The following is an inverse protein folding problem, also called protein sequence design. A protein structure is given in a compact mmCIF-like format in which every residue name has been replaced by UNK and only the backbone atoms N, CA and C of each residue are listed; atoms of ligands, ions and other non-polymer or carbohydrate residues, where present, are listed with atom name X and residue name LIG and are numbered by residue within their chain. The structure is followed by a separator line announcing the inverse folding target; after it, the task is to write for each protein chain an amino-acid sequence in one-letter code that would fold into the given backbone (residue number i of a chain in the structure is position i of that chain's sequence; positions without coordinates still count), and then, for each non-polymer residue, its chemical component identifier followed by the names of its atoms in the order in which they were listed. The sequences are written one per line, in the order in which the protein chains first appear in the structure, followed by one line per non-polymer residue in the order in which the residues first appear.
data_IF_614889259715
#
_entry.id   IF_614889259715
#
_cell.length_a   1.000
_cell.length_b   1.000
_cell.length_c   1.000
_cell.angle_alpha   90.00
_cell.angle_beta   90.00
_cell.angle_gamma   90.00
#
_symmetry.space_group_name_H-M   'P 1'
#
loop_
_entity.id
_entity.type
_entity.pdbx_description
1 polymer ?
#
# COMPACT_ATOMS: atom_id res chain seq x y z
N UNK A 1 -1.58 2.09 9.48
CA UNK A 1 -1.26 3.28 9.34
C UNK A 1 -0.20 4.11 8.23
N UNK A 2 -0.45 5.35 7.98
CA UNK A 2 0.43 5.89 6.59
C UNK A 2 1.27 7.00 7.05
N UNK A 3 2.75 6.75 6.58
CA UNK A 3 3.81 7.75 6.48
C UNK A 3 4.21 8.29 4.96
N UNK A 4 3.55 9.91 5.14
CA UNK A 4 3.93 10.38 3.69
C UNK A 4 5.57 11.61 3.83
N UNK A 5 6.50 10.87 3.00
CA UNK A 5 7.81 11.80 2.96
C UNK A 5 8.27 12.61 1.97
N UNK A 6 8.51 13.63 2.24
CA UNK A 6 8.67 14.40 1.10
C UNK A 6 10.14 14.52 1.06
N UNK A 7 10.45 13.98 -0.20
CA UNK A 7 12.07 13.50 -0.83
C UNK A 7 11.99 15.01 -1.39
N UNK A 8 13.63 15.48 -1.32
CA UNK A 8 14.22 16.81 -1.89
C UNK A 8 15.35 16.30 -3.56
N UNK A 9 14.00 15.68 -4.02
CA UNK A 9 14.76 15.07 -5.60
C UNK A 9 13.86 14.96 -6.28
N UNK A 10 13.99 15.09 -7.91
CA UNK A 10 13.70 15.25 -8.63
C UNK A 10 13.40 14.40 -9.56
N UNK A 11 14.30 13.25 -9.46
CA UNK A 11 15.26 12.20 -9.57
C UNK A 11 14.59 10.88 -9.57
N UNK A 12 13.71 10.65 -8.46
CA UNK A 12 12.80 9.40 -8.24
C UNK A 12 11.37 9.93 -8.54
N UNK A 13 11.05 8.63 -9.34
CA UNK A 13 9.27 8.07 -9.78
C UNK A 13 8.74 6.91 -9.51
N UNK A 14 7.86 6.26 -9.43
CA UNK A 14 7.56 5.29 -9.81
C UNK A 14 8.38 4.05 -10.20
N UNK A 15 8.93 4.12 -11.14
CA UNK A 15 10.19 3.29 -11.52
C UNK A 15 11.04 2.67 -10.09
N UNK A 16 11.33 3.69 -9.81
CA UNK A 16 12.64 2.85 -8.49
C UNK A 16 11.84 3.29 -7.09
N UNK A 17 10.28 2.12 -7.31
CA UNK A 17 10.24 1.99 -6.20
C UNK A 17 10.58 0.38 -5.23
N UNK A 18 11.53 -0.09 -6.32
CA UNK A 18 12.40 -1.40 -5.93
C UNK A 18 13.48 -0.96 -4.82
N UNK A 19 14.22 0.38 -5.24
CA UNK A 19 15.06 0.90 -4.24
C UNK A 19 14.49 1.44 -3.22
N UNK A 20 13.66 1.98 -3.15
CA UNK A 20 13.22 2.47 -1.95
C UNK A 20 12.52 1.10 -0.87
N UNK A 21 12.02 -0.10 -1.42
CA UNK A 21 11.92 -0.84 -0.85
C UNK A 21 13.41 -1.48 -0.12
N UNK A 22 14.49 -1.53 -0.88
CA UNK A 22 15.93 -1.37 -0.30
C UNK A 22 15.74 -0.80 1.13
N UNK A 23 15.71 0.39 0.94
CA UNK A 23 15.53 1.36 2.35
C UNK A 23 14.77 0.78 3.03
N UNK A 24 13.62 0.68 3.46
CA UNK A 24 12.86 -0.13 3.62
C UNK A 24 13.49 -1.29 4.63
N UNK A 25 13.87 -2.49 3.94
CA UNK A 25 14.43 -3.51 4.31
C UNK A 25 15.71 -3.37 5.21
N UNK A 26 16.65 -1.84 4.97
CA UNK A 26 17.78 -1.51 5.27
C UNK A 26 17.42 -0.76 6.81
N UNK A 27 15.95 -0.59 7.33
CA UNK A 27 16.02 0.10 8.20
C UNK A 27 15.14 -0.80 9.46
N UNK A 28 14.88 -1.87 8.85
CA UNK A 28 14.13 -2.95 9.87
C UNK A 28 14.99 -4.05 10.18
N UNK A 29 14.24 -4.52 11.42
CA UNK A 29 15.04 -5.57 11.83
C UNK A 29 15.73 -7.50 11.07
N UNK A 30 16.45 -7.38 10.53
CA UNK A 30 17.21 -9.02 10.21
C UNK A 30 15.92 -9.88 10.46
N UNK A 31 15.45 -9.93 11.11
CA UNK A 31 14.17 -11.62 11.37
C UNK A 31 13.10 -10.83 11.08
N UNK A 32 12.44 -9.65 10.68
CA UNK A 32 11.40 -8.96 10.70
C UNK A 32 11.20 -9.16 8.74
N UNK A 33 12.93 -8.75 8.50
CA UNK A 33 13.09 -8.58 6.86
C UNK A 33 12.91 -9.74 6.25
N UNK A 34 12.99 -10.75 7.19
CA UNK A 34 13.16 -12.69 6.51
C UNK A 34 11.97 -12.95 6.46
N UNK A 35 10.79 -13.06 7.37
CA UNK A 35 9.53 -12.59 7.45
C UNK A 35 8.93 -12.20 6.60
N UNK A 36 9.28 -10.63 6.18
CA UNK A 36 8.50 -10.42 5.21
C UNK A 36 9.12 -10.76 3.57
N UNK A 37 9.72 -11.25 3.71
CA UNK A 37 10.41 -12.29 2.01
C UNK A 37 9.45 -13.67 2.36
N UNK A 38 9.28 -14.06 3.09
CA UNK A 38 8.70 -15.63 3.11
C UNK A 38 7.35 -14.99 3.19
N UNK A 39 6.88 -14.12 3.14
CA UNK A 39 4.94 -13.97 2.88
C UNK A 39 4.71 -13.89 1.39
N UNK A 40 3.71 -14.51 0.86
CA UNK A 40 2.98 -14.00 -0.18
C UNK A 40 2.36 -12.42 -0.25
N UNK A 41 1.77 -12.64 0.90
CA UNK A 41 1.21 -10.74 1.14
C UNK A 41 1.78 -9.97 2.47
N UNK A 42 2.65 -8.97 1.94
CA UNK A 42 3.37 -8.47 2.82
C UNK A 42 2.01 -7.54 3.43
N UNK A 43 2.42 -7.18 4.67
CA UNK A 43 1.30 -5.85 5.47
C UNK A 43 1.64 -4.62 4.86
N UNK A 44 2.64 -4.06 4.19
CA UNK A 44 2.38 -2.71 3.79
C UNK A 44 2.46 -2.55 2.52
N UNK A 45 2.12 -1.68 2.17
CA UNK A 45 2.40 -1.04 0.56
C UNK A 45 3.30 -0.08 0.59
N UNK A 46 3.70 0.36 -0.78
CA UNK A 46 4.75 1.92 -1.04
C UNK A 46 4.15 2.82 -2.41
N UNK A 47 3.69 3.96 -2.31
CA UNK A 47 4.05 4.05 -3.53
C UNK A 47 4.95 5.89 -3.97
N UNK A 48 5.59 6.04 -4.93
CA UNK A 48 5.85 7.54 -5.23
C UNK A 48 4.77 8.23 -6.07
N UNK A 49 4.18 9.38 -5.52
CA UNK A 49 3.78 10.60 -6.51
C UNK A 49 4.82 11.94 -6.58
N UNK A 50 3.85 12.73 -7.25
CA UNK A 50 4.43 14.06 -7.12
C UNK A 50 3.33 14.82 -7.02
N UNK A 51 3.19 15.91 -6.18
CA UNK A 51 2.92 17.08 -5.32
C UNK A 51 3.18 17.75 -5.84
N UNK A 52 2.46 18.87 -6.44
CA UNK A 52 3.21 20.57 -6.22
C UNK A 52 4.56 20.60 -6.49
N UNK A 53 5.28 19.50 -7.35
CA UNK A 53 6.67 19.55 -7.80
C UNK A 53 7.43 19.64 -7.12
N UNK A 54 6.95 18.48 -5.51
CA UNK A 54 7.85 17.75 -4.88
C UNK A 54 7.54 16.47 -4.59
N UNK A 55 8.19 15.42 -4.47
CA UNK A 55 8.28 13.83 -4.66
C UNK A 55 7.98 13.26 -3.14
N UNK A 56 6.39 12.76 -3.29
CA UNK A 56 5.98 11.98 -2.21
C UNK A 56 6.16 10.58 -1.98
N UNK A 57 6.97 10.12 -1.22
CA UNK A 57 7.07 8.97 -1.22
C UNK A 57 5.87 8.34 0.33
N UNK A 58 5.19 7.69 -0.38
CA UNK A 58 4.03 7.31 0.79
C UNK A 58 4.47 5.73 1.34
N UNK A 59 4.12 5.73 2.54
CA UNK A 59 4.59 4.05 2.83
C UNK A 59 2.89 3.83 3.91
N UNK A 60 2.35 2.57 3.89
CA UNK A 60 1.25 2.26 4.28
C UNK A 60 1.15 1.15 4.89
N UNK A 61 0.59 1.01 6.58
CA UNK A 61 0.73 -0.76 7.00
C UNK A 61 -0.94 -0.99 7.46
N UNK A 62 -0.79 -2.09 7.74
CA UNK A 62 -2.34 -2.61 7.68
C UNK A 62 -2.21 -3.20 9.35
N UNK A 63 -1.09 -3.44 9.57
CA UNK A 63 -1.48 -3.57 11.35
C UNK A 63 -0.52 -3.13 12.03
N UNK A 64 -0.43 -3.32 13.37
CA UNK A 64 0.61 -2.89 14.31
C UNK A 64 1.78 -3.14 14.11
N UNK A 65 2.11 -4.70 14.28
CA UNK A 65 3.62 -5.35 14.03
C UNK A 65 4.00 -4.22 12.53
N UNK A 66 3.78 -4.50 11.90
CA UNK A 66 4.04 -2.94 10.56
C UNK A 66 4.46 -2.18 11.10
N UNK A 67 3.15 -1.16 11.32
CA UNK A 67 3.75 0.35 11.98
C UNK A 67 4.75 0.17 13.04
N UNK A 68 4.60 -0.38 13.98
CA UNK A 68 6.31 -0.90 14.64
C UNK A 68 7.70 -0.59 13.72
N UNK A 69 7.77 -1.73 13.40
CA UNK A 69 8.77 -2.56 12.62
C UNK A 69 9.07 -1.11 10.84
N UNK A 70 8.00 -0.55 10.39
CA UNK A 70 8.42 -0.27 9.23
C UNK A 70 8.17 1.18 9.50
N UNK A 71 6.89 1.98 9.65
CA UNK A 71 6.39 2.76 10.05
C UNK A 71 7.47 4.03 11.20
N UNK A 72 8.01 3.42 12.34
CA UNK A 72 8.77 4.10 13.26
C UNK A 72 9.27 4.08 12.66
N UNK A 73 10.27 3.07 12.74
CA UNK A 73 11.87 3.79 11.80
C UNK A 73 12.03 4.70 11.08
N UNK A 74 11.47 4.11 9.85
CA UNK A 74 11.20 5.06 9.27
C UNK A 74 10.60 6.72 9.55
N UNK A 75 10.11 6.76 10.28
CA UNK A 75 9.61 8.23 11.31
C UNK A 75 10.77 9.08 11.32
N UNK A 76 11.75 8.58 11.69
CA UNK A 76 12.76 9.39 12.85
C UNK A 76 13.91 9.35 11.74
N UNK A 77 14.20 8.71 10.27
CA UNK A 77 14.95 9.26 9.31
C UNK A 77 14.93 10.34 8.40
N UNK A 78 15.96 10.96 8.56
CA UNK A 78 16.08 12.51 8.16
C UNK A 78 16.70 12.84 6.93
N UNK A 79 17.43 11.95 5.86
CA UNK A 79 17.72 11.20 5.01
C UNK A 79 17.86 9.58 4.18
N UNK A 80 17.36 9.03 3.21
CA UNK A 80 17.47 8.15 3.00
C UNK A 80 18.24 7.73 1.90
N UNK A 81 19.21 6.87 2.05
CA UNK A 81 20.19 5.92 1.16
C UNK A 81 20.25 5.34 -0.04
N UNK A 82 19.89 6.19 -1.19
CA UNK A 82 19.52 4.18 -2.23
C UNK A 82 21.15 4.16 -3.12
N UNK A 83 21.33 2.93 -2.50
CA UNK A 83 22.58 2.14 -2.32
C UNK A 83 22.94 1.81 -4.05
N UNK A 84 22.03 1.15 -4.82
CA UNK A 84 22.22 0.93 -6.58
C UNK A 84 22.94 2.12 -7.32
N UNK A 85 22.24 3.41 -6.72
CA UNK A 85 22.84 4.85 -7.18
C UNK A 85 23.66 5.17 -6.47
N UNK A 86 24.08 5.58 -5.43
CA UNK A 86 25.29 5.89 -4.42
C UNK A 86 24.61 7.01 -3.92
N UNK A 87 23.51 7.72 -4.21
CA UNK A 87 22.18 8.91 -3.51
C UNK A 87 21.69 9.02 -2.24
N UNK A 88 22.28 10.01 -1.33
CA UNK A 88 21.59 10.09 -0.45
C UNK A 88 20.39 11.28 -0.87
N UNK A 89 19.41 11.47 -0.26
CA UNK A 89 18.32 12.14 -0.51
C UNK A 89 17.42 12.56 1.05
N UNK A 90 17.34 13.49 1.01
CA UNK A 90 17.18 14.32 2.57
C UNK A 90 15.60 14.44 2.43
N UNK A 91 15.02 14.16 3.63
CA UNK A 91 13.68 14.32 3.60
C UNK A 91 12.99 15.73 4.29
N UNK A 92 12.63 16.62 3.64
CA UNK A 92 12.10 17.95 4.04
C UNK A 92 10.92 18.05 4.86
N UNK A 93 10.14 16.92 4.50
CA UNK A 93 8.71 17.20 5.36
C UNK A 93 8.38 15.76 5.95
N UNK A 94 7.36 15.29 6.88
CA UNK A 94 7.04 14.06 7.01
C UNK A 94 5.72 14.08 7.74
N UNK A 95 4.65 13.27 7.18
CA UNK A 95 3.03 13.29 7.58
C UNK A 95 3.06 11.72 8.07
N UNK A 96 2.14 11.95 9.21
CA UNK A 96 1.79 10.57 9.96
C UNK A 96 0.37 10.72 9.79
N UNK A 97 -0.41 9.76 9.34
CA UNK A 97 -1.87 9.61 9.81
C UNK A 97 -1.82 8.06 10.22
N UNK A 98 -2.38 7.89 11.52
CA UNK A 98 -3.13 6.50 12.22
C UNK A 98 -4.30 6.63 12.46
N UNK A 99 -5.41 5.58 11.88
CA UNK A 99 -6.54 4.99 12.31
C UNK A 99 -6.53 3.23 12.78
N UNK A 100 -7.08 3.36 13.85
CA UNK A 100 -7.34 2.06 14.59
C UNK A 100 -8.42 1.63 13.93
N UNK A 101 -8.98 0.52 14.02
CA UNK A 101 -9.51 -0.87 13.67
C UNK A 101 -11.02 -0.10 14.27
N UNK A 102 -11.53 0.41 15.15
CA UNK A 102 -12.63 0.55 15.54
C UNK A 102 -13.25 2.08 14.73
N UNK A 103 -12.21 2.60 14.64
CA UNK A 103 -12.43 4.01 13.77
C UNK A 103 -12.61 3.67 12.21
N UNK A 104 -12.20 2.56 11.54
CA UNK A 104 -12.39 1.70 10.43
C UNK A 104 -13.79 1.16 10.57
N UNK A 105 -14.28 0.63 11.67
CA UNK A 105 -15.30 -0.11 11.55
C UNK A 105 -16.38 0.57 11.82
N UNK A 106 -16.51 1.97 12.43
CA UNK A 106 -17.52 2.87 13.10
C UNK A 106 -17.87 3.61 11.62
N UNK A 107 -16.57 3.80 10.73
CA UNK A 107 -16.98 4.62 9.42
C UNK A 107 -17.40 3.97 8.60
N UNK A 108 -17.45 2.57 8.37
CA UNK A 108 -17.71 1.69 7.70
C UNK A 108 -19.29 1.42 7.88
N UNK A 109 -19.83 1.68 9.25
CA UNK A 109 -21.06 0.82 9.69
C UNK A 109 -21.95 2.51 9.69
N UNK A 110 -21.45 3.72 9.67
CA UNK A 110 -22.10 4.82 10.10
C UNK A 110 -22.15 5.84 8.91
N UNK A 111 -21.65 5.51 7.95
CA UNK A 111 -21.28 5.84 6.39
C UNK A 111 -22.26 5.45 5.15
N UNK A 112 -22.93 6.12 4.86
CA UNK A 112 -23.50 5.14 3.97
C UNK A 112 -22.87 4.91 2.56
N UNK A 113 -23.04 3.40 2.25
CA UNK A 113 -22.01 3.60 1.42
C UNK A 113 -22.83 3.78 -0.18
N UNK A 114 -21.65 4.40 -0.75
CA UNK A 114 -21.90 5.08 -1.70
C UNK A 114 -22.19 4.50 -3.08
N UNK A 115 -23.31 5.03 -3.89
CA UNK A 115 -23.68 4.04 -5.21
C UNK A 115 -22.39 4.10 -6.05
N UNK A 116 -21.84 5.27 -5.93
CA UNK A 116 -20.15 5.12 -7.31
C UNK A 116 -18.82 5.04 -6.40
N UNK A 117 -17.81 4.31 -6.60
CA UNK A 117 -16.87 4.76 -5.79
C UNK A 117 -15.77 5.15 -7.01
N UNK A 118 -14.77 5.54 -7.07
CA UNK A 118 -14.00 6.11 -7.40
C UNK A 118 -12.24 5.17 -7.16
N UNK A 119 -12.07 4.25 -7.92
CA UNK A 119 -10.38 3.63 -7.67
C UNK A 119 -9.43 3.87 -8.73
N UNK A 120 -8.71 4.88 -7.90
CA UNK A 120 -7.45 5.98 -8.32
C UNK A 120 -6.41 5.00 -8.68
N UNK A 121 -5.77 4.25 -9.74
CA UNK A 121 -4.64 3.37 -9.69
C UNK A 121 -3.55 4.57 -9.71
N UNK A 122 -2.65 4.29 -8.50
CA UNK A 122 -1.66 5.70 -8.23
C UNK A 122 -0.66 5.53 -9.15
N UNK A 123 -0.41 3.89 -9.54
CA UNK A 123 1.01 3.57 -10.45
C UNK A 123 0.50 2.64 -11.59
N UNK A 124 1.30 2.06 -12.61
CA UNK A 124 0.74 1.34 -13.73
C UNK A 124 0.65 -0.01 -12.82
N UNK A 125 -0.55 -0.51 -12.81
CA UNK A 125 -1.25 -1.43 -12.29
C UNK A 125 -1.64 -2.53 -13.14
N UNK A 126 -0.62 -3.62 -13.26
CA UNK A 126 -1.46 -4.89 -13.71
C UNK A 126 -2.11 -6.22 -12.83
N UNK A 127 -2.71 -6.71 -13.19
CA UNK A 127 -3.54 -8.02 -12.72
C UNK A 127 -3.11 -9.31 -13.02
N UNK A 128 -2.95 -10.06 -12.08
CA UNK A 128 -2.09 -11.58 -12.65
C UNK A 128 -3.17 -12.68 -12.11
N UNK A 129 -3.69 -13.43 -13.24
CA UNK A 129 -4.72 -14.63 -13.09
C UNK A 129 -3.88 -16.04 -13.84
N UNK A 130 -3.76 -16.61 -13.64
CA UNK A 130 -3.35 -18.38 -14.21
C UNK A 130 -2.09 -17.85 -14.72
N UNK A 131 -1.08 -17.29 -14.20
CA UNK A 131 0.07 -17.27 -14.60
C UNK A 131 0.41 -15.88 -15.64
N UNK A 132 -1.03 -15.08 -16.29
CA UNK A 132 -0.99 -14.29 -17.51
C UNK A 132 -1.26 -12.93 -16.33
N UNK A 133 -0.62 -11.87 -17.54
CA UNK A 133 -1.07 -10.42 -17.00
C UNK A 133 -2.24 -9.91 -17.61
N UNK A 134 -2.99 -9.83 -16.69
CA UNK A 134 -4.61 -8.94 -17.08
C UNK A 134 -4.24 -7.40 -17.06
N UNK A 135 -4.55 -6.37 -18.35
CA UNK A 135 -4.08 -5.01 -17.74
C UNK A 135 -5.74 -4.49 -17.88
N UNK A 136 -6.38 -5.12 -17.96
CA UNK A 136 -7.84 -3.96 -17.91
C UNK A 136 -8.43 -4.05 -16.67
N UNK A 137 -8.94 -3.41 -15.70
CA UNK A 137 -9.59 -3.42 -14.49
C UNK A 137 -10.92 -4.52 -14.46
N UNK A 138 -10.44 -5.41 -13.73
CA UNK A 138 -11.54 -6.77 -13.74
C UNK A 138 -11.28 -7.11 -11.61
N UNK A 139 -13.08 -6.24 -12.09
CA UNK A 139 -13.73 -6.07 -10.53
C UNK A 139 -13.53 -7.44 -9.68
N UNK A 140 -13.94 -9.03 -10.24
CA UNK A 140 -13.21 -10.15 -9.56
C UNK A 140 -11.53 -9.66 -8.82
N UNK A 141 -10.74 -9.75 -9.63
CA UNK A 141 -9.49 -9.48 -9.37
C UNK A 141 -9.16 -8.73 -8.14
N UNK A 142 -9.97 -7.69 -8.27
CA UNK A 142 -9.33 -6.41 -7.48
C UNK A 142 -10.13 -6.59 -5.79
N UNK A 143 -11.29 -7.15 -5.98
CA UNK A 143 -11.87 -7.67 -4.90
C UNK A 143 -11.58 -8.82 -4.16
N UNK A 144 -10.91 -9.02 -4.91
CA UNK A 144 -10.37 -11.05 -4.24
C UNK A 144 -8.56 -10.63 -3.44
N UNK A 145 -8.40 -9.08 -4.50
CA UNK A 145 -6.65 -9.05 -4.03
C UNK A 145 -7.27 -8.30 -2.60
N UNK A 146 -7.84 -7.29 -2.42
CA UNK A 146 -7.75 -6.68 -1.41
C UNK A 146 -8.66 -7.30 -0.36
N UNK A 147 -9.43 -8.36 -0.72
CA UNK A 147 -10.30 -9.40 0.38
C UNK A 147 -9.36 -10.79 0.91
N UNK A 148 -8.43 -10.77 -0.09
CA UNK A 148 -7.06 -11.61 0.62
C UNK A 148 -5.97 -10.91 0.84
N UNK A 149 -5.82 -9.73 0.94
CA UNK A 149 -4.55 -8.48 1.80
C UNK A 149 -5.02 -8.74 2.98
N UNK A 150 -6.37 -8.35 3.20
CA UNK A 150 -7.05 -7.72 4.33
C UNK A 150 -6.87 -9.27 5.10
N UNK A 151 -7.43 -10.32 4.40
CA UNK A 151 -7.32 -11.47 5.63
C UNK A 151 -6.03 -12.29 5.96
N UNK A 152 -5.02 -11.86 5.16
CA UNK A 152 -3.69 -12.08 5.61
C UNK A 152 -3.19 -11.06 6.80
N UNK A 153 -3.51 -10.14 7.24
CA UNK A 153 -2.93 -8.89 7.92
C UNK A 153 -4.03 -8.57 9.27
N UNK A 154 -5.45 -9.78 9.09
CA UNK A 154 -6.31 -9.50 10.59
C UNK A 154 -6.15 -10.30 10.97
N UNK A 155 -5.52 -10.49 12.15
CA UNK A 155 -6.12 -11.23 13.38
C UNK A 155 -7.79 -11.38 13.84
N UNK A 156 -8.33 -10.01 13.49
CA UNK A 156 -9.87 -10.43 14.20
C UNK A 156 -10.98 -10.96 13.20
N UNK A 157 -10.72 -10.93 12.17
CA UNK A 157 -11.54 -10.90 10.72
C UNK A 157 -11.06 -11.62 9.59
N UNK A 158 -11.38 -13.06 9.21
CA UNK A 158 -11.44 -13.35 7.83
C UNK A 158 -12.47 -12.83 6.93
N UNK A 159 -11.93 -12.29 5.57
CA UNK A 159 -12.79 -11.16 4.93
C UNK A 159 -12.83 -12.20 3.59
N UNK A 160 -12.11 -12.62 3.42
CA UNK A 160 -11.85 -13.59 1.87
C UNK A 160 -12.94 -15.19 2.11
N UNK A 161 -13.89 -14.47 1.36
CA UNK A 161 -14.70 -15.62 0.77
C UNK A 161 -15.64 -15.49 -0.64
N UNK A 162 -15.35 -17.00 -0.97
CA UNK A 162 -15.82 -16.64 -2.36
C UNK A 162 -17.38 -16.18 -2.72
N UNK A 163 -18.46 -16.79 -1.89
CA UNK A 163 -19.74 -16.17 -1.97
C UNK A 163 -19.91 -15.24 -2.18
N UNK A 164 -19.50 -14.15 -1.16
CA UNK A 164 -19.41 -12.39 -1.01
C UNK A 164 -18.49 -12.23 -2.59
N UNK A 165 -17.52 -12.60 -2.09
CA UNK A 165 -16.55 -11.96 -3.79
C UNK A 165 -17.68 -12.22 -5.14
N UNK A 166 -18.39 -13.59 -5.17
CA UNK A 166 -19.25 -13.54 -6.19
C UNK A 166 -20.06 -12.71 -6.13
N UNK A 167 -21.23 -12.68 -5.07
CA UNK A 167 -22.15 -11.41 -4.86
C UNK A 167 -21.80 -9.70 -5.40
N UNK A 168 -20.36 -9.75 -4.84
CA UNK A 168 -19.63 -8.09 -4.99
C UNK A 168 -19.54 -8.08 -6.68
N UNK A 169 -18.77 -8.96 -7.19
CA UNK A 169 -18.75 -8.99 -8.94
C UNK A 169 -19.96 -8.62 -9.22
N UNK A 170 -21.25 -9.36 -9.48
CA UNK A 170 -22.29 -9.47 -9.65
C UNK A 170 -23.10 -8.41 -9.36
N UNK A 171 -23.27 -7.85 -8.20
CA UNK A 171 -23.70 -6.56 -8.09
C UNK A 171 -23.12 -5.32 -8.29
N UNK A 172 -21.35 -5.12 -9.02
CA UNK A 172 -20.76 -4.12 -9.59
C UNK A 172 -20.58 -4.69 -11.24
N UNK A 173 -20.30 -2.85 -11.34
CA UNK A 173 -20.18 -2.56 -12.13
C UNK A 173 -18.92 -2.02 -13.11
N UNK A 174 -18.39 -1.69 -14.24
CA UNK A 174 -17.05 -0.43 -14.39
C UNK A 174 -18.77 0.65 -14.91
N UNK A 175 -18.76 1.54 -14.78
CA UNK A 175 -19.82 2.48 -15.43
C UNK A 175 -18.81 3.90 -16.50
N UNK A 176 -17.74 3.83 -15.48
CA UNK A 176 -16.48 4.57 -16.23
C UNK A 176 -15.01 4.43 -16.19
N UNK A 177 -14.47 4.46 -17.10
CA UNK A 177 -13.11 4.76 -17.09
C UNK A 177 -12.23 5.78 -17.54
N UNK A 178 -11.13 6.14 -16.81
CA UNK A 178 -10.07 7.58 -17.69
C UNK A 178 -8.87 7.17 -17.66
#
# INVERSE_FOLDING_TARGET
AELQMELETKEINYRQSSNLQGVIMENISQEYAARLHGNQLNPYSQCITRENNSTIWTIKTLNEEAYENIIMPLSECTDIFLRKKGLSISVCNKRMHLKNDNELITEFYEKKCPKYLEIKFQTPTAFKSDGKYVIYPDLGLIYASLMRKYSAVSEAFDMFDEETLGALVEQSEIVRYR
#
